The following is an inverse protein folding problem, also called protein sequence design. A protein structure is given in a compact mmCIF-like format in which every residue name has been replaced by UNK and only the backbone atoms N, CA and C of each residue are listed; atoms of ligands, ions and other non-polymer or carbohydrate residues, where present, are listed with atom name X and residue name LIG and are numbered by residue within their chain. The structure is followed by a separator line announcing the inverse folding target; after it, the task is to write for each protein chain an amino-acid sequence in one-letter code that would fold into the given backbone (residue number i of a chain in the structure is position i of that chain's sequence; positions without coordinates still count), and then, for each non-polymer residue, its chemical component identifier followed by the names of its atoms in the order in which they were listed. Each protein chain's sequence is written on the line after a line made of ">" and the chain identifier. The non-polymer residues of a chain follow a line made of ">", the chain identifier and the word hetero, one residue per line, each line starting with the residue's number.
data_IF_081321097146
#
_entry.id   IF_081321097146
#
_cell.length_a   1.000
_cell.length_b   1.000
_cell.length_c   1.000
_cell.angle_alpha   90.00
_cell.angle_beta   90.00
_cell.angle_gamma   90.00
#
_symmetry.space_group_name_H-M   'P 1'
#
loop_
_entity.id
_entity.type
_entity.pdbx_description
1 polymer ?
#
# COMPACT_ATOMS: atom_id res chain seq x y z
N UNK A 1 6.38 2.65 25.39
CA UNK A 1 5.33 2.99 26.13
C UNK A 1 5.18 4.33 25.38
N UNK A 2 5.48 4.69 24.58
CA UNK A 2 5.40 6.28 23.20
C UNK A 2 4.28 5.58 22.03
N UNK A 3 4.25 4.32 21.81
CA UNK A 3 3.90 3.78 20.88
C UNK A 3 2.45 3.17 21.38
N UNK A 4 1.64 3.33 22.28
CA UNK A 4 0.62 2.95 22.72
C UNK A 4 -0.42 4.33 22.61
N UNK A 5 0.12 5.29 22.26
CA UNK A 5 -0.62 6.61 21.96
C UNK A 5 -1.18 7.00 21.03
N UNK A 6 -1.09 5.99 19.54
CA UNK A 6 -1.89 6.06 18.23
C UNK A 6 -3.07 5.43 18.64
N UNK A 7 -4.31 5.86 18.41
CA UNK A 7 -5.71 5.11 18.51
C UNK A 7 -6.61 4.82 17.54
N UNK A 8 -5.57 4.99 16.04
CA UNK A 8 -5.57 4.68 15.10
C UNK A 8 -4.74 3.40 14.57
N UNK A 9 -5.32 2.34 14.10
CA UNK A 9 -4.86 1.35 13.74
C UNK A 9 -3.80 1.44 12.85
N UNK A 10 -2.45 1.23 13.39
CA UNK A 10 -1.23 0.84 13.11
C UNK A 10 -1.02 0.19 11.62
N UNK A 11 -1.56 -0.45 11.09
CA UNK A 11 -1.58 -1.50 10.63
C UNK A 11 -2.43 -0.95 8.81
N UNK A 12 -3.32 0.34 9.18
CA UNK A 12 -3.92 0.47 7.83
C UNK A 12 -3.02 1.95 7.47
N UNK A 13 -2.20 2.50 8.24
CA UNK A 13 -1.37 3.23 8.17
C UNK A 13 -0.41 2.90 7.19
N UNK A 14 0.78 1.70 8.23
CA UNK A 14 1.61 0.87 7.09
C UNK A 14 1.10 0.04 5.68
N UNK A 15 0.05 -0.10 5.69
CA UNK A 15 -0.50 -0.81 4.47
C UNK A 15 -0.99 0.55 3.50
N UNK A 16 -1.19 1.79 3.90
CA UNK A 16 -1.53 3.00 2.98
C UNK A 16 0.22 3.43 2.50
N UNK A 17 0.94 3.22 2.96
CA UNK A 17 2.68 3.45 2.88
C UNK A 17 3.00 3.13 1.99
N UNK A 18 2.89 1.44 1.98
CA UNK A 18 3.72 0.24 1.22
C UNK A 18 3.00 0.95 -0.55
N UNK A 19 1.12 0.77 0.06
CA UNK A 19 1.29 1.10 -1.48
C UNK A 19 1.48 2.08 -2.13
N UNK A 20 1.63 3.88 -1.39
CA UNK A 20 2.29 4.48 -1.80
C UNK A 20 3.64 4.57 -2.52
N UNK A 21 4.56 3.97 -1.95
CA UNK A 21 5.83 3.52 -1.90
C UNK A 21 5.59 2.49 -3.27
N UNK A 22 4.84 1.36 -3.52
CA UNK A 22 4.96 0.74 -4.71
C UNK A 22 4.92 1.33 -5.99
N UNK A 23 3.79 2.18 -5.91
CA UNK A 23 3.17 3.30 -7.15
C UNK A 23 4.46 4.34 -7.28
N UNK A 24 5.07 4.72 -6.39
CA UNK A 24 5.96 5.57 -6.88
C UNK A 24 6.89 4.86 -7.65
N UNK A 25 7.71 3.80 -6.77
CA UNK A 25 8.79 3.23 -7.20
C UNK A 25 8.21 2.93 -8.71
N UNK A 26 7.43 2.36 -9.29
CA UNK A 26 7.15 2.00 -10.50
C UNK A 26 6.70 2.90 -11.84
N UNK A 27 6.24 4.45 -10.89
CA UNK A 27 6.34 5.59 -11.80
C UNK A 27 7.79 6.24 -12.13
N UNK A 28 8.20 6.01 -10.73
CA UNK A 28 10.61 5.78 -10.86
C UNK A 28 11.03 5.52 -12.21
N UNK A 29 10.73 3.92 -12.19
CA UNK A 29 11.37 3.40 -13.37
C UNK A 29 10.55 3.08 -14.28
N UNK A 30 9.31 3.78 -14.89
CA UNK A 30 8.94 4.11 -16.17
C UNK A 30 9.76 5.97 -16.48
N UNK A 31 9.55 6.52 -15.46
CA UNK A 31 9.79 8.21 -16.18
C UNK A 31 11.19 8.63 -16.18
N UNK A 32 11.70 7.50 -14.92
CA UNK A 32 13.53 8.18 -14.50
C UNK A 32 14.16 7.05 -15.18
N UNK A 33 14.20 5.95 -15.10
CA UNK A 33 14.85 4.67 -15.91
C UNK A 33 14.26 4.14 -16.97
N UNK A 34 14.03 4.45 -17.58
CA UNK A 34 13.11 4.19 -18.78
C UNK A 34 12.77 2.92 -19.38
N UNK A 35 12.84 2.13 -17.95
CA UNK A 35 12.47 0.62 -18.05
C UNK A 35 10.78 0.15 -18.85
N UNK A 36 10.79 -0.41 -19.24
CA UNK A 36 9.46 -0.96 -20.14
C UNK A 36 8.93 -1.30 -19.31
N UNK A 37 7.44 -1.42 -18.49
CA UNK A 37 7.26 -1.75 -17.12
C UNK A 37 6.07 -2.79 -18.30
N UNK A 38 6.66 -3.99 -17.73
CA UNK A 38 5.81 -5.36 -18.32
C UNK A 38 4.36 -5.37 -17.89
N UNK A 39 3.51 -6.34 -18.40
CA UNK A 39 2.34 -6.29 -18.14
C UNK A 39 2.37 -7.59 -16.86
N UNK A 40 3.05 -8.12 -16.56
CA UNK A 40 3.57 -8.62 -14.96
C UNK A 40 3.56 -7.40 -13.80
N UNK A 41 4.50 -6.65 -14.40
CA UNK A 41 4.72 -5.40 -13.39
C UNK A 41 3.13 -4.42 -12.71
N UNK A 42 2.36 -4.40 -13.37
CA UNK A 42 1.21 -3.56 -13.90
C UNK A 42 0.33 -4.68 -13.00
N UNK A 43 0.61 -5.85 -12.76
CA UNK A 43 -0.51 -7.19 -12.53
C UNK A 43 -0.12 -6.86 -10.82
N UNK A 44 1.36 -6.82 -10.76
CA UNK A 44 1.88 -6.54 -9.32
C UNK A 44 1.71 -5.77 -8.84
N UNK A 45 0.98 -4.21 -9.40
CA UNK A 45 0.99 -3.38 -8.89
C UNK A 45 -0.56 -3.82 -8.07
N UNK A 46 -1.19 -4.16 -9.05
CA UNK A 46 -3.03 -4.19 -9.28
C UNK A 46 -2.92 -5.20 -7.70
N UNK A 47 -2.65 -6.08 -7.29
CA UNK A 47 -2.70 -7.16 -6.30
C UNK A 47 -2.13 -6.32 -5.32
N UNK A 48 -0.75 -5.22 -5.53
CA UNK A 48 -0.33 -4.90 -4.13
C UNK A 48 -1.58 -4.05 -3.23
N UNK A 49 -2.14 -2.75 -4.65
CA UNK A 49 -2.88 -1.86 -4.19
C UNK A 49 -4.42 -2.46 -3.80
N UNK A 50 -4.65 -3.82 -4.07
CA UNK A 50 -6.10 -4.22 -3.63
C UNK A 50 -5.73 -5.03 -2.43
N UNK A 51 -4.55 -5.77 -1.88
CA UNK A 51 -4.09 -5.85 -0.70
C UNK A 51 -3.71 -4.66 0.12
N UNK A 52 -3.42 -3.58 -0.37
CA UNK A 52 -3.48 -2.01 1.17
C UNK A 52 -4.51 -1.74 0.41
N UNK A 53 -6.02 -1.75 -0.10
CA UNK A 53 -7.04 -1.87 0.00
C UNK A 53 -8.05 -2.39 0.98
N UNK A 54 -7.83 -3.79 0.67
CA UNK A 54 -8.46 -4.64 1.70
C UNK A 54 -8.23 -4.13 3.42
N UNK A 55 -6.79 -3.70 3.44
CA UNK A 55 -6.41 -3.40 4.94
C UNK A 55 -6.61 -2.23 5.76
N UNK A 56 -7.11 -1.25 4.69
CA UNK A 56 -7.19 0.36 4.69
C UNK A 56 -9.32 0.14 4.67
N UNK A 57 -9.60 -0.67 4.04
CA UNK A 57 -11.06 -0.89 4.05
C UNK A 57 -11.53 -2.07 4.76
N UNK A 58 -11.02 -2.77 5.75
CA UNK A 58 -11.22 -3.54 6.50
C UNK A 58 -12.51 -3.00 7.56
N UNK A 59 -13.32 -3.76 7.49
CA UNK A 59 -14.17 -3.67 8.57
C UNK A 59 -14.28 -3.63 9.76
N UNK A 60 -14.45 -2.32 10.46
CA UNK A 60 -14.08 -2.29 12.12
C UNK A 60 -15.04 -3.38 12.53
N UNK A 61 -15.51 -4.41 12.30
CA UNK A 61 -16.83 -4.72 12.78
C UNK A 61 -16.18 -5.90 13.73
N UNK A 62 -17.15 -5.47 14.99
CA UNK A 62 -17.17 -6.54 16.36
C UNK A 62 -15.75 -6.55 16.78
N UNK A 63 -15.90 -5.57 17.52
CA UNK A 63 -15.17 -5.25 19.30
C UNK A 63 -16.01 -4.07 19.49
N UNK A 64 -17.18 -3.80 20.31
CA UNK A 64 -17.72 -2.92 21.42
C UNK A 64 -16.91 -3.03 22.69
#
# INVERSE_FOLDING_TARGET
>A
WLLTLHPVASGRIYAAYGGIYIFTALLWLRYVDQVMLSRWDVLGVLIVLCGAAIIILQPQGLVR
#
